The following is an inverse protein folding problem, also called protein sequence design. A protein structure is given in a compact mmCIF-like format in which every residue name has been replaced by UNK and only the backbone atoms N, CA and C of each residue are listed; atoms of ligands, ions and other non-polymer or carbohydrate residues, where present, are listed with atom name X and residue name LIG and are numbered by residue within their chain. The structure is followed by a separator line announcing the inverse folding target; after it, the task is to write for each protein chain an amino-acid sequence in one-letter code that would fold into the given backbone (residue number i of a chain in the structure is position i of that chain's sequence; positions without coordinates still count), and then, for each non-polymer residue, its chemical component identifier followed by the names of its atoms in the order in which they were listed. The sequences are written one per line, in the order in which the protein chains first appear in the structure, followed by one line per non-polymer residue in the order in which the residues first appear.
data_IF_087261971693
#
_entry.id   IF_087261971693
#
_cell.length_a   1.000
_cell.length_b   1.000
_cell.length_c   1.000
_cell.angle_alpha   90.00
_cell.angle_beta   90.00
_cell.angle_gamma   90.00
#
_symmetry.space_group_name_H-M   'P 1'
#
loop_
_entity.id
_entity.type
_entity.pdbx_description
1 polymer ?
#
# COMPACT_ATOMS: atom_id res chain seq x y z
N UNK A 1 17.87 26.46 14.86
CA UNK A 1 18.74 26.58 13.41
C UNK A 1 18.95 24.69 12.85
N UNK A 2 19.52 23.89 14.01
CA UNK A 2 19.48 22.32 13.85
C UNK A 2 18.42 21.47 13.18
N UNK A 3 17.10 22.23 14.45
CA UNK A 3 15.98 21.21 14.40
C UNK A 3 15.28 21.80 13.11
N UNK A 4 15.38 23.29 12.68
CA UNK A 4 14.28 23.40 11.45
C UNK A 4 15.12 22.58 10.53
N UNK A 5 16.24 22.37 10.02
CA UNK A 5 17.08 21.83 9.07
C UNK A 5 16.48 20.11 8.85
N UNK A 6 16.58 19.69 10.23
CA UNK A 6 16.18 18.07 9.59
C UNK A 6 14.47 17.85 9.56
N UNK A 7 13.68 19.30 9.79
CA UNK A 7 12.14 19.28 9.66
C UNK A 7 12.21 19.18 8.11
N UNK A 8 12.49 20.38 7.71
CA UNK A 8 12.58 20.42 6.30
C UNK A 8 13.28 19.48 5.02
N UNK A 9 14.39 18.23 5.49
CA UNK A 9 14.93 17.40 5.32
C UNK A 9 13.75 16.11 5.08
N UNK A 10 13.30 15.91 6.03
CA UNK A 10 12.26 14.96 6.64
C UNK A 10 10.98 15.48 5.90
N UNK A 11 10.68 16.46 5.74
CA UNK A 11 9.48 17.29 4.38
C UNK A 11 10.02 16.87 3.06
N UNK A 12 10.91 16.89 2.61
CA UNK A 12 11.52 16.75 1.21
C UNK A 12 11.68 15.59 0.98
N UNK A 13 11.98 14.58 1.98
CA UNK A 13 11.74 13.13 1.78
C UNK A 13 10.41 12.18 1.84
N UNK A 14 9.89 12.77 2.51
CA UNK A 14 8.45 12.13 2.86
C UNK A 14 7.39 12.87 1.66
N UNK A 15 7.93 14.28 1.26
CA UNK A 15 6.98 14.13 -0.04
C UNK A 15 7.75 13.43 -1.48
N UNK A 16 9.23 13.39 -1.60
CA UNK A 16 9.68 12.52 -2.39
C UNK A 16 9.30 10.88 -2.50
N UNK A 17 9.07 10.60 -1.45
CA UNK A 17 8.61 9.14 -0.65
C UNK A 17 7.07 9.11 -1.11
N UNK A 18 5.87 9.71 -0.72
CA UNK A 18 5.17 9.51 -1.28
C UNK A 18 4.72 9.81 -3.06
N UNK A 19 5.32 10.58 -3.77
CA UNK A 19 4.98 10.29 -5.31
C UNK A 19 5.70 9.08 -5.39
N UNK A 20 6.91 8.86 -5.17
CA UNK A 20 7.12 7.15 -5.85
C UNK A 20 6.19 6.09 -5.23
N UNK A 21 5.38 6.32 -3.75
CA UNK A 21 4.52 5.46 -3.64
C UNK A 21 3.53 5.51 -4.20
N UNK A 22 3.03 6.74 -4.46
CA UNK A 22 1.28 7.57 -5.65
C UNK A 22 1.82 6.28 -7.37
N UNK A 23 3.15 7.01 -7.53
CA UNK A 23 2.94 5.97 -8.73
C UNK A 23 3.33 4.27 -8.57
N UNK A 24 4.26 3.90 -7.37
CA UNK A 24 4.00 2.26 -7.74
C UNK A 24 2.41 1.40 -7.42
N UNK A 25 1.69 1.98 -6.57
CA UNK A 25 0.83 1.36 -5.79
C UNK A 25 -0.46 1.82 -6.46
N UNK A 26 -0.84 2.54 -7.94
CA UNK A 26 -1.63 2.86 -8.08
C UNK A 26 -2.36 1.48 -9.25
N UNK A 27 -1.19 1.09 -9.76
CA UNK A 27 -1.45 -0.38 -10.68
C UNK A 27 -2.20 -1.25 -9.44
N UNK A 28 -1.72 -1.36 -8.11
CA UNK A 28 -2.45 -2.44 -7.30
C UNK A 28 -3.94 -1.77 -7.19
N UNK A 29 -4.58 -0.27 -6.90
CA UNK A 29 -5.87 -0.18 -6.53
C UNK A 29 -6.53 -0.13 -8.31
N UNK A 30 -5.86 0.40 -9.41
CA UNK A 30 -6.66 -0.11 -10.57
C UNK A 30 -6.24 -0.60 -11.63
N UNK A 31 -5.48 -1.35 -11.58
CA UNK A 31 -4.84 -2.55 -12.27
C UNK A 31 -5.61 -3.21 -12.83
N UNK A 32 -6.54 -3.89 -11.98
CA UNK A 32 -7.43 -4.93 -12.15
C UNK A 32 -8.80 -4.02 -13.23
N UNK A 33 -8.94 -3.45 -12.74
CA UNK A 33 -10.12 -2.13 -13.72
C UNK A 33 -9.77 -2.25 -15.15
N UNK A 34 -8.20 -1.92 -15.56
CA UNK A 34 -7.43 -1.43 -16.22
C UNK A 34 -7.34 -2.46 -17.20
N UNK A 35 -6.67 -3.58 -16.48
CA UNK A 35 -6.57 -5.12 -17.28
C UNK A 35 -7.88 -5.77 -17.69
N UNK A 36 -9.06 -5.46 -17.67
CA UNK A 36 -10.32 -5.87 -17.51
C UNK A 36 -10.75 -5.08 -18.73
N UNK A 37 -10.21 -3.75 -18.77
CA UNK A 37 -10.66 -3.15 -20.11
C UNK A 37 -11.87 -2.39 -19.57
N UNK A 38 -11.92 -2.41 -18.59
CA UNK A 38 -13.32 -1.59 -17.30
C UNK A 38 -13.02 0.02 -17.73
N UNK A 39 -12.08 0.35 -17.98
CA UNK A 39 -11.78 2.08 -17.47
C UNK A 39 -10.42 2.45 -18.17
N UNK A 40 -10.41 3.93 -19.07
CA UNK A 40 -9.45 4.35 -19.20
C UNK A 40 -8.53 4.81 -18.55
N UNK A 41 -6.90 5.27 -18.84
CA UNK A 41 -5.92 5.01 -17.83
C UNK A 41 -6.08 6.71 -17.15
N UNK A 42 -6.61 7.80 -17.87
CA UNK A 42 -6.83 9.20 -17.57
C UNK A 42 -8.19 9.06 -16.38
N UNK A 43 -9.09 8.11 -16.48
CA UNK A 43 -10.49 7.52 -15.42
C UNK A 43 -9.56 7.33 -14.24
N UNK A 44 -9.04 6.55 -14.60
CA UNK A 44 -8.27 5.22 -13.29
C UNK A 44 -7.64 6.27 -12.76
N UNK A 45 -6.72 6.82 -13.17
CA UNK A 45 -5.76 8.16 -12.46
C UNK A 45 -6.76 9.07 -11.68
N UNK A 46 -7.69 9.68 -12.55
CA UNK A 46 -8.74 10.61 -11.63
C UNK A 46 -9.21 9.95 -10.39
N UNK A 47 -9.90 8.75 -10.46
CA UNK A 47 -10.25 7.82 -9.41
C UNK A 47 -9.45 7.60 -8.19
N UNK A 48 -8.12 6.98 -8.80
CA UNK A 48 -6.79 7.29 -7.75
C UNK A 48 -6.53 8.16 -6.62
N UNK A 49 -6.65 9.73 -7.53
CA UNK A 49 -6.01 10.38 -6.89
C UNK A 49 -7.55 10.64 -5.87
N UNK A 50 -8.38 11.03 -6.09
CA UNK A 50 -9.28 11.59 -5.36
C UNK A 50 -9.63 10.55 -3.96
N UNK A 51 -9.55 8.64 -4.37
CA UNK A 51 -9.41 8.15 -3.73
C UNK A 51 -8.34 8.54 -2.15
N UNK A 52 -6.98 8.19 -2.74
CA UNK A 52 -5.80 8.87 -2.12
C UNK A 52 -5.53 10.00 -1.61
N UNK A 53 -6.52 11.02 -1.64
CA UNK A 53 -6.63 12.41 -0.77
C UNK A 53 -7.63 12.08 -0.06
N UNK A 54 -8.99 11.27 0.17
CA UNK A 54 -9.94 11.20 0.70
C UNK A 54 -9.31 10.36 2.06
N UNK A 55 -8.89 9.42 1.61
CA UNK A 55 -8.06 8.03 2.79
C UNK A 55 -6.94 9.08 3.31
N UNK A 56 -6.24 9.93 2.56
CA UNK A 56 -5.21 10.37 3.79
C UNK A 56 -5.85 11.16 4.65
N UNK A 57 -6.38 11.82 3.97
CA UNK A 57 -7.00 13.11 5.08
C UNK A 57 -8.28 12.79 6.24
N UNK A 58 -9.66 12.08 5.99
CA UNK A 58 -10.41 11.23 6.54
C UNK A 58 -9.57 10.33 7.71
N UNK A 59 -8.27 9.46 7.41
CA UNK A 59 -8.43 8.59 8.25
C UNK A 59 -7.03 7.82 8.22
N UNK A 60 -5.82 9.09 7.47
CA UNK A 60 -4.50 8.38 7.62
C UNK A 60 -3.98 9.06 9.02
N UNK A 61 -4.48 9.75 10.24
CA UNK A 61 -4.41 10.08 11.20
C UNK A 61 -4.55 8.11 12.35
N UNK A 62 -4.88 7.21 11.76
CA UNK A 62 -5.18 6.20 12.46
C UNK A 62 -3.73 5.18 12.35
N UNK A 63 -2.72 5.76 11.21
CA UNK A 63 -1.39 5.34 11.32
C UNK A 63 -0.57 6.01 12.14
N UNK A 64 -1.26 7.05 12.83
CA UNK A 64 -0.32 8.17 13.47
C UNK A 64 0.15 7.29 14.92
N UNK A 65 1.92 7.89 14.97
CA UNK A 65 2.50 7.39 15.99
C UNK A 65 2.81 5.77 16.01
N UNK A 66 2.79 5.16 14.73
CA UNK A 66 3.05 3.48 14.73
C UNK A 66 4.79 3.96 14.38
N UNK A 67 5.37 4.65 13.99
CA UNK A 67 6.70 4.35 14.47
C UNK A 67 7.41 5.15 15.63
N UNK A 68 7.12 6.46 15.48
CA UNK A 68 7.59 7.15 17.02
C UNK A 68 6.96 6.81 18.00
N UNK A 69 5.61 6.19 17.95
CA UNK A 69 5.24 6.17 19.14
C UNK A 69 4.71 4.73 19.72
N UNK A 70 4.56 3.63 19.16
CA UNK A 70 4.87 2.36 19.45
C UNK A 70 6.16 1.42 19.42
N UNK A 71 6.93 1.31 17.70
CA UNK A 71 8.19 0.73 17.37
C UNK A 71 9.26 1.58 17.91
N UNK A 72 9.14 3.04 18.34
CA UNK A 72 10.64 3.93 18.29
C UNK A 72 9.72 4.83 19.26
N UNK A 73 9.95 4.93 20.62
CA UNK A 73 9.34 5.97 21.26
C UNK A 73 9.88 6.91 21.62
N UNK A 74 11.12 7.02 21.56
CA UNK A 74 12.12 8.36 21.32
C UNK A 74 12.62 8.71 20.01
N UNK A 75 12.14 8.02 18.88
CA UNK A 75 12.16 8.80 17.75
C UNK A 75 13.22 10.31 17.89
N UNK A 76 14.23 10.28 17.42
CA UNK A 76 14.99 11.69 17.41
C UNK A 76 14.67 12.18 16.01
N UNK A 77 14.91 13.58 15.76
CA UNK A 77 14.63 14.17 14.18
C UNK A 77 15.70 13.89 13.53
N UNK A 78 16.87 13.50 13.65
CA UNK A 78 18.02 12.78 12.74
C UNK A 78 17.12 11.25 12.78
N UNK A 79 17.02 10.76 13.35
CA UNK A 79 16.14 9.71 12.83
C UNK A 79 15.18 9.11 11.86
N UNK A 80 14.30 10.32 12.45
CA UNK A 80 13.51 10.44 10.86
C UNK A 80 13.95 10.47 9.71
N UNK A 81 14.62 11.24 9.96
CA UNK A 81 16.17 11.81 8.26
C UNK A 81 16.19 10.33 8.00
N UNK A 82 16.90 9.55 8.54
CA UNK A 82 17.39 7.81 8.54
C UNK A 82 16.55 7.27 8.08
N UNK A 83 15.27 6.94 8.56
CA UNK A 83 14.38 5.99 8.38
C UNK A 83 13.69 6.59 6.72
N UNK A 84 13.34 7.90 6.84
CA UNK A 84 13.11 8.07 5.32
C UNK A 84 13.68 8.37 4.27
N UNK A 85 14.64 8.74 4.79
CA UNK A 85 15.98 8.59 3.39
C UNK A 85 16.05 6.59 3.13
N UNK A 86 16.09 6.37 4.03
CA UNK A 86 15.83 4.61 3.96
C UNK A 86 14.88 4.20 2.97
N UNK A 87 13.45 4.53 3.41
CA UNK A 87 12.29 4.62 2.34
C UNK A 87 12.73 4.81 1.27
N UNK A 88 13.24 6.03 1.15
CA UNK A 88 13.06 6.43 -0.27
C UNK A 88 14.30 5.86 -1.09
N UNK A 89 14.94 5.51 -1.02
CA UNK A 89 16.48 4.83 -1.30
C UNK A 89 16.13 3.18 -1.58
N UNK A 90 15.09 2.36 -0.89
CA UNK A 90 14.66 1.21 -1.47
C UNK A 90 13.61 1.61 -2.25
N UNK A 91 12.15 2.40 -1.83
CA UNK A 91 11.07 2.32 -2.44
C UNK A 91 11.39 2.62 -4.01
N UNK A 92 12.74 3.72 -4.39
CA UNK A 92 12.92 4.45 -5.67
C UNK A 92 13.53 3.30 -6.26
N UNK A 93 14.25 2.38 -5.75
CA UNK A 93 15.46 1.43 -6.43
C UNK A 93 14.32 0.27 -7.09
N UNK A 94 13.32 -0.54 -5.86
CA UNK A 94 12.47 -1.34 -6.28
C UNK A 94 11.37 -0.59 -7.80
N UNK A 95 10.90 0.95 -7.56
CA UNK A 95 10.07 1.18 -8.06
C UNK A 95 10.96 1.53 -9.85
N UNK A 96 12.38 1.31 -9.76
CA UNK A 96 12.96 1.92 -11.01
C UNK A 96 12.90 0.40 -11.59
N UNK A 97 13.19 -0.89 -10.91
CA UNK A 97 13.09 -2.16 -11.18
C UNK A 97 12.37 -2.78 -11.76
N UNK A 98 10.80 -2.36 -11.02
CA UNK A 98 9.35 -3.11 -11.60
C UNK A 98 9.13 -4.06 -10.23
N UNK A 99 9.81 -3.68 -9.17
CA UNK A 99 9.12 -4.85 -8.12
C UNK A 99 8.39 -4.85 -7.22
N UNK A 100 7.21 -5.84 -6.92
CA UNK A 100 6.17 -5.18 -6.27
C UNK A 100 7.04 -5.42 -4.50
N UNK A 101 6.99 -4.09 -4.02
CA UNK A 101 7.55 -4.35 -2.31
C UNK A 101 6.76 -3.39 -1.92
N UNK A 102 6.68 -3.49 -0.76
CA UNK A 102 6.11 -3.01 0.19
C UNK A 102 6.25 -1.99 1.36
N UNK A 103 6.10 -0.58 1.58
CA UNK A 103 6.59 0.41 2.15
C UNK A 103 6.30 0.44 3.41
N UNK A 104 4.99 -0.27 4.22
CA UNK A 104 4.88 0.00 5.47
C UNK A 104 5.85 -1.65 5.74
N UNK A 105 6.39 -2.38 4.89
CA UNK A 105 7.48 -3.40 5.56
C UNK A 105 8.86 -2.43 5.65
N UNK A 106 9.11 -1.77 4.57
CA UNK A 106 10.41 -1.25 4.50
C UNK A 106 10.54 -0.47 5.86
N UNK A 107 9.64 1.07 5.97
CA UNK A 107 9.49 1.35 7.48
C UNK A 107 9.53 1.34 8.56
N UNK A 108 9.13 0.07 8.38
CA UNK A 108 9.08 -0.97 10.10
C UNK A 108 10.38 -1.48 10.10
N UNK A 109 10.87 -1.84 9.36
CA UNK A 109 12.76 -2.52 9.17
C UNK A 109 13.24 -1.21 8.95
N UNK A 110 13.27 -0.25 8.41
CA UNK A 110 14.18 1.10 9.02
C UNK A 110 14.13 1.48 10.13
N UNK A 111 13.06 1.56 11.18
CA UNK A 111 13.02 1.81 12.58
C UNK A 111 13.78 0.65 13.24
N UNK A 112 13.51 -0.41 12.74
CA UNK A 112 14.34 -1.60 13.52
C UNK A 112 15.90 -1.87 13.28
N UNK A 113 16.19 -1.38 11.90
CA UNK A 113 17.35 -1.19 11.46
C UNK A 113 17.99 0.23 12.58
N UNK A 114 17.38 1.27 12.52
CA UNK A 114 17.66 2.54 13.18
C UNK A 114 18.41 2.38 14.71
N UNK A 115 16.62 1.92 15.44
CA UNK A 115 17.03 1.02 17.13
C UNK A 115 18.16 0.01 17.06
N UNK A 116 18.39 -0.85 16.28
CA UNK A 116 19.71 -1.55 16.68
C UNK A 116 21.37 -0.99 15.99
N UNK A 117 21.20 0.44 15.24
CA UNK A 117 22.48 1.24 15.39
C UNK A 117 22.62 2.00 16.63
N UNK A 118 21.21 2.50 17.40
CA UNK A 118 21.37 3.72 18.10
C UNK A 118 21.51 2.74 19.58
N UNK A 119 20.88 1.94 19.84
CA UNK A 119 20.47 0.92 21.12
C UNK A 119 19.16 1.57 21.60
N UNK A 120 18.42 1.97 21.11
CA UNK A 120 17.17 2.66 21.56
C UNK A 120 15.85 1.28 21.45
N UNK A 121 15.30 1.40 22.44
CA UNK A 121 14.23 0.23 22.62
C UNK A 121 13.59 0.19 21.87
N UNK A 122 13.35 -0.89 21.40
CA UNK A 122 12.08 -1.30 20.61
C UNK A 122 10.33 -2.21 21.28
N UNK A 123 9.31 -1.19 20.65
CA UNK A 123 8.45 -1.68 21.07
C UNK A 123 7.93 -2.69 20.42
N UNK A 124 8.02 -3.98 21.31
CA UNK A 124 8.48 -5.37 20.87
C UNK A 124 6.71 -5.88 20.58
N UNK A 125 5.99 -5.59 21.51
CA UNK A 125 4.92 -6.01 21.33
C UNK A 125 4.00 -5.39 20.39
N UNK A 126 4.27 -4.14 19.94
CA UNK A 126 3.31 -3.46 18.82
C UNK A 126 4.41 -4.40 17.17
N UNK A 127 4.96 -4.38 17.55
CA UNK A 127 6.35 -5.25 16.43
C UNK A 127 5.83 -6.26 15.88
N UNK A 128 5.46 -7.41 17.17
CA UNK A 128 4.89 -8.74 16.61
C UNK A 128 3.81 -8.59 16.06
N UNK A 129 2.37 -7.67 16.72
CA UNK A 129 1.49 -7.35 15.91
C UNK A 129 1.40 -6.98 14.26
N UNK A 130 2.19 -6.16 14.27
CA UNK A 130 2.66 -5.48 13.03
C UNK A 130 3.00 -6.65 11.68
N UNK A 131 4.03 -7.34 12.56
CA UNK A 131 4.58 -8.92 11.33
C UNK A 131 3.47 -9.78 11.46
N UNK A 132 2.14 -9.83 12.22
CA UNK A 132 1.31 -10.97 12.75
C UNK A 132 0.13 -10.42 11.45
N UNK A 133 -0.11 -9.28 11.02
CA UNK A 133 -0.61 -8.40 10.46
C UNK A 133 -0.19 -8.50 9.21
N UNK A 134 1.36 -8.77 8.60
CA UNK A 134 1.43 -8.66 7.21
C UNK A 134 1.05 -10.53 6.86
N UNK A 135 0.60 -11.23 7.90
CA UNK A 135 0.12 -12.40 7.13
C UNK A 135 -0.81 -12.61 7.54
N UNK A 136 -1.49 -12.23 8.33
CA UNK A 136 -3.04 -11.93 8.47
C UNK A 136 -3.76 -11.34 7.12
N UNK A 137 -3.70 -10.28 6.58
CA UNK A 137 -3.91 -9.30 5.88
C UNK A 137 -4.29 -9.73 4.54
N UNK A 138 -3.08 -10.30 3.76
CA UNK A 138 -3.33 -11.38 2.59
C UNK A 138 -4.23 -12.34 3.11
N UNK A 139 -4.33 -13.06 4.14
CA UNK A 139 -5.27 -14.29 4.38
C UNK A 139 -7.02 -14.03 4.72
N UNK A 140 -6.73 -12.62 5.35
CA UNK A 140 -8.21 -12.21 4.91
C UNK A 140 -8.62 -11.90 4.03
N UNK A 141 -7.95 -11.11 2.93
CA UNK A 141 -8.32 -10.80 1.78
C UNK A 141 -8.47 -11.72 0.74
N UNK A 142 -7.91 -13.18 1.16
CA UNK A 142 -8.06 -14.23 0.39
C UNK A 142 -9.68 -14.81 0.75
N UNK A 143 -9.76 -14.71 1.60
CA UNK A 143 -11.16 -15.16 2.43
C UNK A 143 -12.35 -14.32 2.26
N UNK A 144 -12.12 -12.95 1.95
CA UNK A 144 -13.53 -11.86 1.98
C UNK A 144 -13.61 -11.73 -0.03
N UNK A 145 -12.31 -12.02 -0.29
CA UNK A 145 -12.62 -12.12 -2.25
C UNK A 145 -13.45 -13.75 -2.33
N UNK A 146 -12.87 -14.85 -1.63
CA UNK A 146 -13.50 -15.89 -2.05
C UNK A 146 -14.97 -16.25 -2.01
N UNK A 147 -15.03 -15.45 -1.15
CA UNK A 147 -17.00 -15.31 -0.66
C UNK A 147 -17.75 -14.20 -1.48
N UNK A 148 -17.01 -13.25 -2.20
CA UNK A 148 -17.37 -12.39 -2.79
C UNK A 148 -17.70 -13.04 -4.13
N UNK A 149 -16.75 -13.34 -4.49
CA UNK A 149 -16.79 -14.42 -6.16
C UNK A 149 -17.74 -15.46 -5.55
N UNK A 150 -17.71 -16.40 -4.62
CA UNK A 150 -18.36 -17.29 -4.81
C UNK A 150 -20.22 -17.16 -4.74
N UNK A 151 -20.37 -15.70 -4.27
CA UNK A 151 -21.63 -15.02 -4.16
C UNK A 151 -21.88 -14.92 -5.77
N UNK A 152 -20.91 -13.96 -6.69
CA UNK A 152 -21.30 -13.40 -7.72
C UNK A 152 -21.32 -14.66 -9.14
N UNK A 153 -20.76 -15.80 -8.24
CA UNK A 153 -21.23 -17.28 -9.24
C UNK A 153 -22.19 -17.34 -9.46
N UNK A 154 -23.08 -17.71 -8.46
CA UNK A 154 -24.35 -17.83 -7.64
C UNK A 154 -25.68 -16.59 -8.44
N UNK A 155 -24.98 -15.68 -8.38
CA UNK A 155 -26.39 -14.50 -8.60
C UNK A 155 -26.07 -14.17 -10.36
N UNK A 156 -24.84 -14.92 -10.77
CA UNK A 156 -24.59 -14.62 -12.29
C UNK A 156 -25.36 -15.90 -13.10
N UNK A 157 -25.28 -17.39 -12.30
CA UNK A 157 -26.03 -18.28 -12.83
C UNK A 157 -27.85 -17.90 -13.04
N UNK A 158 -27.69 -17.08 -12.12
CA UNK A 158 -29.43 -16.80 -12.48
C UNK A 158 -30.08 -15.53 -12.57
N UNK A 159 -29.11 -14.94 -13.45
CA UNK A 159 -29.27 -14.01 -14.50
C UNK A 159 -29.80 -14.12 -15.72
N UNK A 160 -30.72 -13.39 -16.06
CA UNK A 160 -31.36 -13.56 -17.75
C UNK A 160 -30.94 -12.88 -18.46
N UNK A 161 -29.68 -11.54 -17.95
CA UNK A 161 -28.99 -10.80 -18.69
C UNK A 161 -27.97 -10.28 -18.45
N UNK A 162 -26.72 -11.50 -19.26
CA UNK A 162 -25.31 -11.44 -18.25
C UNK A 162 -25.11 -10.05 -18.95
N UNK A 163 -25.46 -8.91 -19.85
CA UNK A 163 -24.51 -8.21 -20.69
C UNK A 163 -25.08 -7.31 -19.63
N UNK A 164 -25.99 -7.21 -19.05
CA UNK A 164 -26.67 -6.04 -18.18
C UNK A 164 -25.50 -6.27 -16.50
N UNK A 165 -25.66 -7.36 -16.13
CA UNK A 165 -25.16 -7.77 -14.87
C UNK A 165 -23.85 -7.53 -15.34
N UNK A 166 -22.71 -7.74 -16.55
CA UNK A 166 -21.58 -7.52 -16.36
C UNK A 166 -21.05 -5.97 -16.54
N UNK A 167 -22.26 -5.25 -16.90
CA UNK A 167 -22.26 -3.53 -16.74
C UNK A 167 -22.02 -3.14 -14.86
N UNK A 168 -23.02 -3.83 -14.54
CA UNK A 168 -23.14 -3.51 -12.95
C UNK A 168 -21.77 -4.12 -12.27
N UNK A 169 -20.98 -4.78 -12.71
CA UNK A 169 -19.67 -6.00 -12.32
C UNK A 169 -18.76 -4.46 -12.61
N UNK A 170 -18.64 -3.85 -13.58
CA UNK A 170 -17.60 -3.56 -14.10
C UNK A 170 -17.69 -1.92 -13.14
N UNK A 171 -18.53 -1.51 -12.88
CA UNK A 171 -18.84 -0.19 -12.29
C UNK A 171 -18.80 -0.84 -11.20
N UNK A 172 -19.01 -1.66 -10.08
CA UNK A 172 -19.04 -2.11 -8.58
C UNK A 172 -17.45 -2.18 -9.09
N UNK A 173 -16.24 -2.44 -9.87
CA UNK A 173 -15.44 -2.64 -10.05
C UNK A 173 -14.50 -1.39 -9.93
N UNK A 174 -15.08 -0.29 -10.58
CA UNK A 174 -14.56 1.28 -10.10
C UNK A 174 -14.29 1.54 -8.91
N UNK A 175 -15.96 1.09 -8.01
CA UNK A 175 -15.83 1.59 -6.58
C UNK A 175 -14.69 1.13 -5.92
N UNK A 176 -14.60 -0.20 -5.74
CA UNK A 176 -13.95 -1.26 -5.28
C UNK A 176 -12.31 -0.46 -5.44
N UNK A 177 -12.14 0.28 -6.70
CA UNK A 177 -10.67 0.46 -7.48
C UNK A 177 -10.47 2.01 -6.18
N UNK A 178 -11.81 2.71 -6.30
CA UNK A 178 -12.19 3.81 -5.33
C UNK A 178 -11.37 3.20 -4.00
N UNK A 179 -11.97 2.44 -3.39
CA UNK A 179 -11.74 2.01 -2.32
C UNK A 179 -10.55 1.50 -1.75
N UNK A 180 -9.89 0.57 -3.04
CA UNK A 180 -8.41 0.58 -2.67
C UNK A 180 -7.68 1.82 -2.59
N UNK A 181 -7.93 2.95 -3.62
CA UNK A 181 -6.75 4.12 -3.41
C UNK A 181 -7.22 4.97 -2.15
N UNK A 182 -8.44 4.52 -1.74
CA UNK A 182 -8.79 5.37 -0.39
C UNK A 182 -7.90 4.38 0.83
N UNK A 183 -8.05 3.49 0.73
CA UNK A 183 -7.24 2.25 1.46
C UNK A 183 -5.58 2.87 1.59
N UNK A 184 -5.08 3.10 -0.03
CA UNK A 184 -4.00 3.27 -0.13
C UNK A 184 -3.44 4.73 0.79
N UNK A 185 -3.90 5.76 0.34
CA UNK A 185 -4.37 7.05 1.39
C UNK A 185 -4.52 6.99 2.66
N UNK A 186 -5.27 6.28 3.48
CA UNK A 186 -5.02 5.76 4.50
C UNK A 186 -4.54 5.20 5.64
N UNK A 187 -3.78 3.90 4.63
CA UNK A 187 -2.92 3.34 5.09
C UNK A 187 -1.29 3.81 4.99
N UNK A 188 -0.96 3.91 3.89
CA UNK A 188 0.52 3.83 3.36
C UNK A 188 0.94 5.15 3.07
N UNK A 189 0.08 6.08 2.87
CA UNK A 189 -0.13 7.69 2.95
C UNK A 189 0.08 8.10 4.36
N UNK A 190 -0.92 7.76 5.46
CA UNK A 190 -1.01 7.84 6.65
C UNK A 190 0.12 7.46 7.35
N UNK A 191 0.71 6.49 7.11
CA UNK A 191 1.95 5.93 7.88
C UNK A 191 2.94 7.04 7.22
N UNK A 192 3.11 7.62 6.02
CA UNK A 192 4.13 8.60 6.01
C UNK A 192 3.73 9.74 6.95
N UNK A 193 2.66 10.31 6.80
CA UNK A 193 2.28 11.27 7.79
C UNK A 193 2.35 10.88 9.36
N UNK A 194 1.90 9.95 9.43
CA UNK A 194 2.09 9.11 10.72
C UNK A 194 3.43 8.92 11.36
N UNK A 195 4.82 9.34 10.61
CA UNK A 195 6.11 9.17 10.70
C UNK A 195 6.09 10.76 11.43
N UNK A 196 5.91 11.83 11.32
CA UNK A 196 6.09 12.80 11.89
C UNK A 196 5.13 13.31 13.44
N UNK A 197 6.25 13.86 14.32
CA UNK A 197 5.45 13.62 15.84
C UNK A 197 4.14 15.01 15.82
N UNK A 198 3.75 15.09 16.77
CA UNK A 198 2.36 15.46 16.38
C UNK A 198 2.71 17.25 17.59
N UNK A 199 4.27 17.57 17.84
CA UNK A 199 4.87 18.58 17.95
C UNK A 199 5.14 19.23 16.73
N UNK A 200 5.24 18.87 15.27
CA UNK A 200 5.33 19.57 14.08
C UNK A 200 3.87 20.41 13.97
N UNK A 201 2.94 20.07 14.79
CA UNK A 201 1.73 20.94 14.68
C UNK A 201 0.29 20.25 13.97
N UNK A 202 -0.49 20.54 13.50
CA UNK A 202 -2.20 20.19 12.70
C UNK A 202 -1.12 19.17 11.60
N UNK A 203 -1.55 17.85 11.64
CA UNK A 203 -1.85 16.88 10.66
C UNK A 203 -2.56 17.51 9.72
N UNK A 204 -3.58 18.33 9.31
CA UNK A 204 -4.32 18.41 7.88
C UNK A 204 -3.33 19.11 7.14
N UNK A 205 -2.62 19.52 7.34
CA UNK A 205 -1.28 20.52 6.04
C UNK A 205 -0.39 18.99 6.10
N UNK A 206 0.38 18.22 6.71
CA UNK A 206 0.98 16.98 6.05
C UNK A 206 0.11 16.59 5.42
N UNK A 207 -1.41 15.87 5.37
CA UNK A 207 -2.07 14.93 4.31
C UNK A 207 -2.42 15.74 3.16
N UNK A 208 -2.62 16.75 3.54
CA UNK A 208 -2.73 17.09 1.90
C UNK A 208 -1.65 17.67 1.44
N UNK A 209 -0.17 18.09 2.25
CA UNK A 209 1.20 17.85 0.84
C UNK A 209 1.14 16.52 0.80
N UNK A 210 1.40 15.61 1.14
CA UNK A 210 1.92 14.42 1.32
C UNK A 210 0.63 13.36 -0.13
N UNK A 211 -0.70 13.59 0.13
CA UNK A 211 -1.53 13.19 -0.82
C UNK A 211 -1.68 14.17 -2.12
N UNK A 212 -0.93 15.02 -2.38
CA UNK A 212 -0.73 16.00 -3.90
C UNK A 212 0.56 15.28 -4.83
N UNK A 213 1.35 15.07 -3.26
CA UNK A 213 2.64 14.60 -3.98
C UNK A 213 2.60 13.37 -4.44
N UNK A 214 1.61 11.99 -3.65
CA UNK A 214 0.97 11.03 -4.07
C UNK A 214 0.53 11.22 -5.62
N UNK A 215 -0.47 12.04 -5.46
CA UNK A 215 -1.39 11.89 -7.07
C UNK A 215 -0.44 12.91 -7.67
N UNK A 216 0.52 13.65 -7.77
CA UNK A 216 1.72 13.58 -8.66
C UNK A 216 2.28 12.42 -9.25
N UNK A 217 2.80 11.53 -8.24
CA UNK A 217 3.65 10.18 -8.43
C UNK A 217 2.64 9.32 -9.54
N UNK A 218 1.05 9.12 -8.54
CA UNK A 218 0.25 8.57 -9.34
C UNK A 218 0.29 9.17 -11.40
N UNK A 219 0.43 10.58 -11.33
CA UNK A 219 0.28 10.94 -12.74
C UNK A 219 1.40 10.94 -13.71
N UNK A 220 2.58 10.79 -13.18
CA UNK A 220 4.04 10.91 -14.09
C UNK A 220 4.74 9.96 -13.60
N UNK A 221 4.61 9.21 -12.54
CA UNK A 221 5.26 7.95 -12.66
C UNK A 221 4.78 6.64 -12.23
N UNK A 222 3.21 6.08 -12.70
CA UNK A 222 2.47 5.14 -12.56
C UNK A 222 2.68 4.19 -14.33
N UNK A 223 2.89 5.07 -15.43
CA UNK A 223 2.44 4.70 -16.39
C UNK A 223 3.39 2.88 -16.51
N UNK A 224 4.40 2.92 -16.13
CA UNK A 224 5.49 1.71 -16.01
C UNK A 224 4.75 0.68 -15.39
N UNK A 225 4.35 0.45 -14.08
CA UNK A 225 4.20 -0.22 -13.41
C UNK A 225 2.22 -0.62 -13.98
N UNK A 226 1.92 0.49 -14.43
CA UNK A 226 0.63 0.02 -15.13
C UNK A 226 0.51 -1.33 -16.22
N UNK A 227 1.22 -0.54 -16.75
CA UNK A 227 1.41 -1.69 -18.42
C UNK A 227 2.07 -3.01 -17.82
N UNK A 228 3.10 -3.28 -16.80
CA UNK A 228 3.39 -4.51 -16.37
C UNK A 228 2.67 -5.15 -15.30
N UNK A 229 1.72 -4.77 -14.94
CA UNK A 229 0.41 -5.39 -14.08
C UNK A 229 -0.48 -5.45 -15.05
N UNK A 230 -1.23 -5.34 -15.89
CA UNK A 230 -2.33 -4.80 -16.92
C UNK A 230 -1.50 -6.65 -18.06
N UNK A 231 -0.12 -6.34 -18.47
CA UNK A 231 -0.06 -7.75 -18.95
C UNK A 231 -0.34 -8.69 -17.91
N UNK A 232 0.20 -8.49 -16.92
CA UNK A 232 -0.01 -10.06 -15.96
C UNK A 232 -1.37 -10.29 -15.23
N UNK A 233 -1.92 -9.60 -15.54
CA UNK A 233 -3.43 -9.48 -15.09
C UNK A 233 -4.09 -9.63 -16.28
N UNK A 234 -3.81 -10.56 -17.61
CA UNK A 234 -4.92 -10.41 -18.34
C UNK A 234 -5.29 -11.76 -18.22
N UNK A 235 -7.15 -11.95 -19.00
CA UNK A 235 -7.97 -12.74 -18.77
C UNK A 235 -8.65 -12.76 -17.32
N UNK A 236 -8.61 -11.36 -16.38
CA UNK A 236 -9.74 -11.12 -15.55
C UNK A 236 -10.99 -10.49 -16.31
N UNK A 237 -12.05 -11.09 -15.62
CA UNK A 237 -13.19 -11.01 -16.01
C UNK A 237 -14.16 -9.16 -14.91
N UNK A 238 -14.88 -9.02 -15.08
CA UNK A 238 -14.74 -7.56 -14.23
C UNK A 238 -15.26 -8.32 -13.31
N UNK A 239 -16.22 -9.64 -12.69
CA UNK A 239 -15.89 -10.10 -12.05
C UNK A 239 -14.91 -10.51 -10.69
N UNK A 240 -14.65 -11.32 -11.36
CA UNK A 240 -12.73 -11.81 -10.20
C UNK A 240 -12.47 -10.20 -10.42
N UNK A 241 -11.86 -9.14 -11.20
CA UNK A 241 -11.81 -8.20 -10.47
C UNK A 241 -11.85 -7.27 -9.52
N UNK A 242 -13.23 -7.33 -9.63
CA UNK A 242 -14.32 -6.65 -8.56
C UNK A 242 -14.16 -6.99 -6.97
N UNK A 243 -14.02 -8.56 -7.41
CA UNK A 243 -13.77 -9.43 -5.84
C UNK A 243 -12.57 -9.26 -5.29
N UNK A 244 -11.20 -9.41 -6.07
CA UNK A 244 -10.48 -9.48 -5.96
C UNK A 244 -9.52 -7.95 -5.20
N UNK A 245 -9.87 -6.63 -6.30
CA UNK A 245 -10.08 -6.04 -5.21
C UNK A 245 -10.60 -5.31 -4.33
N UNK A 246 -11.91 -5.38 -3.98
CA UNK A 246 -12.83 -4.98 -2.91
C UNK A 246 -12.30 -6.01 -1.69
N UNK A 247 -11.66 -7.50 -1.70
CA UNK A 247 -11.57 -8.16 -0.87
C UNK A 247 -10.41 -8.16 -0.02
N UNK A 248 -9.22 -7.76 -1.34
CA UNK A 248 -8.13 -6.96 -0.72
C UNK A 248 -8.14 -5.38 -0.09
N UNK A 249 -9.01 -4.49 -0.25
CA UNK A 249 -9.27 -3.45 0.13
C UNK A 249 -9.90 -3.35 1.53
N UNK A 250 -10.53 -3.87 1.68
CA UNK A 250 -11.34 -4.69 3.01
C UNK A 250 -10.59 -4.81 3.98
N UNK A 251 -9.77 -6.07 3.45
CA UNK A 251 -8.90 -6.52 4.42
C UNK A 251 -7.61 -5.53 4.87
N UNK A 252 -6.83 -4.40 3.69
CA UNK A 252 -5.95 -3.64 4.44
C UNK A 252 -6.55 -2.56 5.12
N UNK A 253 -8.27 -2.20 4.29
CA UNK A 253 -8.38 -1.36 5.39
C UNK A 253 -9.22 -1.90 6.81
N UNK A 254 -9.36 -3.00 7.33
CA UNK A 254 -9.66 -3.42 8.52
C UNK A 254 -8.80 -3.61 9.37
N UNK A 255 -7.12 -4.10 8.82
CA UNK A 255 -5.94 -3.90 9.29
C UNK A 255 -5.80 -1.93 9.45
N UNK A 256 -6.06 -1.22 8.85
CA UNK A 256 -5.68 0.22 8.90
C UNK A 256 -6.92 0.79 10.34
N UNK A 257 -7.69 0.06 10.73
CA UNK A 257 -8.52 0.96 11.67
C UNK A 257 -8.14 0.19 12.91
N UNK A 258 -7.17 -0.65 13.24
CA UNK A 258 -6.41 -0.90 14.77
C UNK A 258 -4.99 -0.43 14.28
N UNK A 259 -5.05 0.76 13.45
CA UNK A 259 -3.52 1.39 13.27
C UNK A 259 -2.78 0.55 12.83
N UNK A 260 -2.43 -0.49 12.27
CA UNK A 260 -1.54 -1.69 12.12
C UNK A 260 -1.05 -1.32 10.42
N UNK A 261 0.12 -0.96 10.28
CA UNK A 261 0.78 -0.87 8.67
C UNK A 261 0.78 -1.60 8.12
N UNK A 262 -0.99 -2.17 6.90
CA UNK A 262 0.00 -3.20 6.33
C UNK A 262 0.10 -2.94 4.66
N UNK A 263 0.26 -4.03 4.13
CA UNK A 263 0.07 -4.11 2.29
C UNK A 263 -0.85 -4.23 1.73
N UNK A 264 -1.17 -2.91 1.09
CA UNK A 264 -2.11 -3.61 0.16
C UNK A 264 -2.02 -4.02 -1.49
N UNK A 265 -0.74 -4.15 -1.71
CA UNK A 265 -0.53 -5.29 -2.87
C UNK A 265 -0.76 -6.20 -2.07
N UNK A 266 -0.08 -6.71 -1.12
CA UNK A 266 -0.07 -8.38 -0.05
C UNK A 266 -1.44 -8.78 -0.20
N UNK A 267 -2.61 -7.76 0.21
CA UNK A 267 -3.85 -7.61 0.74
C UNK A 267 -4.81 -8.16 -0.63
N UNK A 268 -4.27 -7.27 -1.76
CA UNK A 268 -5.34 -8.03 -3.22
C UNK A 268 -4.70 -8.88 -3.76
N UNK A 269 -3.43 -9.10 -3.48
CA UNK A 269 -3.20 -10.66 -3.97
C UNK A 269 -3.24 -12.00 -3.51
N UNK A 270 -3.75 -11.41 -1.83
CA UNK A 270 -4.22 -12.11 -1.51
C UNK A 270 -5.94 -12.54 -1.94
N UNK A 271 -6.43 -11.25 -2.23
CA UNK A 271 -7.66 -11.37 -2.66
C UNK A 271 -8.21 -12.02 -4.20
N UNK A 272 -6.65 -11.72 -4.76
CA UNK A 272 -6.60 -12.41 -5.97
C UNK A 272 -6.50 -13.83 -6.05
N UNK A 273 -6.01 -14.42 -5.10
CA UNK A 273 -5.92 -16.12 -5.06
C UNK A 273 -7.08 -16.23 -4.52
N UNK A 274 -7.88 -15.79 -3.51
CA UNK A 274 -9.09 -16.30 -3.13
C UNK A 274 -10.28 -16.09 -4.32
N UNK A 275 -10.18 -14.93 -5.06
CA UNK A 275 -11.53 -15.13 -6.19
C UNK A 275 -11.14 -16.24 -7.19
N UNK A 276 -9.37 -16.46 -7.44
CA UNK A 276 -9.32 -17.54 -8.61
C UNK A 276 -9.66 -19.18 -7.87
N UNK A 277 -9.47 -19.11 -6.00
CA UNK A 277 -9.81 -20.34 -5.88
C UNK A 277 -11.33 -20.86 -5.55
N UNK A 278 -11.99 -19.17 -5.54
CA UNK A 278 -13.38 -19.74 -6.13
C UNK A 278 -13.96 -20.23 -7.37
N UNK A 279 -13.25 -19.56 -8.49
CA UNK A 279 -13.76 -20.18 -9.77
C UNK A 279 -13.29 -21.61 -10.21
N UNK A 280 -12.03 -21.93 -8.95
CA UNK A 280 -11.70 -23.14 -8.92
C UNK A 280 -10.47 -23.03 -10.74
N UNK A 281 -10.14 -21.66 -10.36
CA UNK A 281 -8.81 -21.32 -11.60
C UNK A 281 -7.39 -21.65 -10.93
N UNK A 282 -6.65 -22.29 -12.08
CA UNK A 282 -5.01 -22.12 -11.89
C UNK A 282 -4.47 -20.96 -11.89
N UNK A 283 -4.22 -20.51 -10.45
CA UNK A 283 -2.83 -19.11 -10.72
C UNK A 283 -2.02 -19.70 -11.41
N UNK A 284 -1.83 -18.95 -12.91
CA UNK A 284 -0.77 -19.56 -13.87
C UNK A 284 0.70 -18.82 -13.91
N UNK A 285 0.65 -17.93 -13.00
CA UNK A 285 1.73 -16.66 -13.02
C UNK A 285 2.96 -17.64 -11.60
N UNK A 286 2.91 -18.78 -11.31
CA UNK A 286 3.86 -18.96 -10.01
C UNK A 286 5.18 -18.01 -9.79
N UNK A 287 5.50 -17.35 -10.96
CA UNK A 287 6.78 -16.39 -10.94
C UNK A 287 6.12 -15.10 -9.88
N UNK A 288 5.09 -14.94 -10.21
CA UNK A 288 4.50 -13.16 -9.27
C UNK A 288 4.53 -14.06 -8.33
N UNK A 289 4.01 -14.46 -7.95
CA UNK A 289 3.78 -15.23 -6.17
C UNK A 289 5.00 -15.17 -6.16
N UNK A 290 6.07 -15.83 -5.75
CA UNK A 290 7.16 -16.28 -5.47
C UNK A 290 8.17 -14.39 -5.06
N UNK A 291 7.96 -13.76 -6.32
CA UNK A 291 8.68 -12.07 -6.54
C UNK A 291 7.78 -11.51 -5.25
N UNK A 292 6.44 -12.07 -4.74
CA UNK A 292 5.86 -11.41 -3.92
C UNK A 292 6.55 -11.99 -2.46
N UNK A 293 6.57 -13.15 -1.97
CA UNK A 293 6.62 -13.82 -0.82
C UNK A 293 8.39 -13.23 -0.97
N UNK A 294 9.16 -13.31 -1.56
CA UNK A 294 10.58 -12.59 -1.83
C UNK A 294 10.51 -11.30 -1.47
N UNK A 295 9.64 -10.12 -1.85
CA UNK A 295 9.32 -9.41 -1.64
C UNK A 295 9.14 -8.90 0.08
N UNK A 296 8.57 -9.88 0.62
CA UNK A 296 7.88 -9.71 1.98
C UNK A 296 9.05 -10.00 3.42
N UNK A 297 9.74 -10.17 2.65
CA UNK A 297 11.52 -10.72 3.22
C UNK A 297 12.27 -9.70 2.44
N UNK A 298 12.64 -9.28 2.05
CA UNK A 298 13.90 -8.38 1.24
C UNK A 298 13.01 -7.38 1.64
N UNK A 299 12.10 -6.51 1.96
CA UNK A 299 11.84 -5.38 2.06
C UNK A 299 11.94 -4.82 3.84
N UNK A 300 11.18 -5.61 4.45
CA UNK A 300 11.92 -4.93 6.04
C UNK A 300 13.85 -5.29 6.25
N UNK A 301 14.08 -6.63 5.70
CA UNK A 301 15.60 -6.35 5.67
C UNK A 301 16.57 -5.49 5.24
N UNK A 302 15.92 -4.86 3.84
CA UNK A 302 16.57 -4.28 2.90
C UNK A 302 16.52 -2.70 3.76
N UNK A 303 15.55 -2.45 4.28
CA UNK A 303 15.01 -1.41 4.92
C UNK A 303 15.94 -1.47 6.18
N UNK A 304 15.57 -2.21 6.87
CA UNK A 304 16.92 -2.39 8.58
C UNK A 304 18.75 -2.09 8.60
N UNK A 305 18.78 -2.80 6.68
CA UNK A 305 19.90 -2.47 6.72
C UNK A 305 20.94 -1.38 6.39
N UNK A 306 20.07 -0.41 5.10
CA UNK A 306 19.92 0.49 5.26
C UNK A 306 20.59 1.76 6.23
N UNK A 307 19.26 1.29 6.58
CA UNK A 307 19.01 2.34 8.28
C UNK A 307 19.78 2.29 9.00
N UNK A 308 20.14 0.99 9.36
CA UNK A 308 21.19 0.23 10.49
C UNK A 308 22.84 1.26 9.69
N UNK A 309 23.08 1.04 8.63
CA UNK A 309 24.12 1.72 7.98
C UNK A 309 23.97 3.20 8.02
N UNK A 310 23.29 4.16 7.85
CA UNK A 310 23.03 5.45 7.67
C UNK A 310 23.23 5.67 9.42
N UNK A 311 22.61 5.59 9.86
CA UNK A 311 22.60 5.75 11.65
C UNK A 311 23.93 5.27 12.10
N UNK A 312 24.64 4.87 11.80
CA UNK A 312 26.51 4.45 11.96
C UNK A 312 27.12 6.05 11.21
N UNK A 313 26.72 6.64 10.46
CA UNK A 313 27.12 7.58 9.96
C UNK A 313 26.87 8.92 10.41
N UNK A 314 25.78 9.07 10.74
CA UNK A 314 24.77 10.15 10.87
C UNK A 314 24.66 9.98 12.65
#
# INVERSE_FOLDING_TARGET
MTVDYYLYCSLALAAALSAVLGGNNFSTCLGASLGAGITKLSHAMLIASVGVLLGTVLEGHKLSNVIGGHILPTLTASGLVVILTSGVLVMGAVTLLRLPLSLSQVIVGAGWGFALATEVQIGVTYSVAVIFSWILSPAFGFLVSAIIESTVLRLSRRAKDILALNRVYANLTLIAGFYAAYTLGANTIGLVVGLFPSSVGDRLPLSLVFSVTAILGVLFLSKGTVRSVADNLVGLNPSTALSAQFGGAVSAHLFTQFGLPVSISQAVIGGMSGAASAKRMTITNKRIIRQVIAGWTVGPIAGAIISFLLAKIF
#
